data_IF_936544476840
#
_entry.id   IF_936544476840
#
_cell.length_a   1.000
_cell.length_b   1.000
_cell.length_c   1.000
_cell.angle_alpha   90.00
_cell.angle_beta   90.00
_cell.angle_gamma   90.00
#
_symmetry.space_group_name_H-M   'P 1'
#
loop_
_entity.id
_entity.type
_entity.pdbx_description
1 polymer ?
#
# COMPACT_ATOMS: atom_id res chain seq x y z
N UNK A 1 9.41 -19.21 -16.33
CA UNK A 1 8.89 -19.68 -15.65
C UNK A 1 8.17 -18.58 -14.95
N UNK A 2 6.80 -18.20 -14.64
CA UNK A 2 6.19 -16.88 -14.65
C UNK A 2 5.58 -17.62 -12.72
N UNK A 3 5.58 -16.77 -12.11
CA UNK A 3 5.58 -16.96 -10.76
C UNK A 3 3.98 -16.84 -10.13
N UNK A 4 3.22 -17.15 -9.85
CA UNK A 4 1.81 -17.38 -9.22
C UNK A 4 2.06 -16.06 -8.37
N UNK A 5 0.71 -15.57 -8.55
CA UNK A 5 0.68 -14.39 -7.43
C UNK A 5 -0.04 -15.10 -6.28
N UNK A 6 0.32 -14.68 -5.24
CA UNK A 6 0.51 -15.21 -3.76
C UNK A 6 -0.88 -14.53 -3.65
N UNK A 7 -2.31 -15.87 -2.68
CA UNK A 7 -3.79 -15.26 -2.89
C UNK A 7 -3.53 -14.32 -1.78
N UNK A 8 -3.67 -13.71 -2.21
CA UNK A 8 -3.80 -12.43 -0.95
C UNK A 8 -5.36 -12.23 -0.58
N UNK A 9 -5.89 -13.09 0.53
CA UNK A 9 -6.91 -12.95 1.13
C UNK A 9 -7.30 -10.93 1.31
N UNK A 10 -8.26 -10.57 1.05
CA UNK A 10 -8.43 -9.01 1.60
C UNK A 10 -9.77 -9.24 2.59
N UNK A 11 -10.27 -8.70 3.36
CA UNK A 11 -10.77 -8.89 4.19
C UNK A 11 -12.41 -7.84 3.71
N UNK A 12 -13.38 -8.57 3.84
CA UNK A 12 -14.51 -7.59 3.36
C UNK A 12 -15.30 -6.48 4.17
N UNK A 13 -15.16 -5.45 3.78
CA UNK A 13 -15.74 -4.83 5.22
C UNK A 13 -17.05 -4.71 4.94
N UNK A 14 -18.03 -5.23 5.38
CA UNK A 14 -19.78 -5.61 5.56
C UNK A 14 -20.44 -4.27 6.09
N UNK A 15 -21.08 -3.92 5.52
CA UNK A 15 -21.41 -2.26 6.22
C UNK A 15 -22.99 -2.57 6.28
N UNK A 16 -22.88 -2.51 7.67
CA UNK A 16 -24.03 -2.67 8.48
C UNK A 16 -24.68 -1.51 8.70
N UNK A 17 -25.88 -0.93 8.41
CA UNK A 17 -26.93 0.00 8.49
C UNK A 17 -27.38 -0.59 10.06
N UNK A 18 -27.90 0.66 10.92
CA UNK A 18 -28.59 1.11 11.73
C UNK A 18 -29.93 0.74 11.48
N UNK A 19 -30.65 -0.69 11.89
CA UNK A 19 -32.06 -0.53 12.35
C UNK A 19 -32.61 -0.01 13.44
N UNK A 20 -33.82 0.57 13.79
CA UNK A 20 -34.12 1.91 14.84
C UNK A 20 -34.44 0.48 16.06
N UNK A 21 -34.38 1.61 16.84
CA UNK A 21 -35.21 1.33 17.96
C UNK A 21 -35.49 0.24 19.22
N UNK A 22 -35.67 0.11 20.52
CA UNK A 22 -36.04 0.53 21.50
C UNK A 22 -35.24 0.19 22.70
N UNK A 23 -35.54 1.31 24.16
CA UNK A 23 -35.25 1.62 25.26
C UNK A 23 -36.00 0.02 26.03
N UNK A 24 -35.97 -0.29 27.39
CA UNK A 24 -36.77 -0.11 28.10
C UNK A 24 -35.89 0.05 29.10
N UNK A 25 -37.11 1.23 30.11
CA UNK A 25 -36.44 1.78 31.37
C UNK A 25 -36.86 0.95 32.77
N UNK A 26 -36.02 2.04 33.37
CA UNK A 26 -36.57 1.15 35.15
C UNK A 26 -34.97 1.20 35.85
N UNK A 27 -34.04 1.45 36.22
CA UNK A 27 -34.80 1.95 37.86
C UNK A 27 -34.26 3.43 38.51
N UNK A 28 -34.26 4.01 39.12
CA UNK A 28 -34.00 5.12 39.47
C UNK A 28 -33.27 4.51 41.08
N UNK A 29 -31.72 5.04 41.47
CA UNK A 29 -31.84 4.62 42.72
C UNK A 29 -30.50 6.12 43.48
N UNK A 30 -31.29 6.26 44.91
CA UNK A 30 -30.55 7.78 44.81
C UNK A 30 -29.40 7.58 45.65
N UNK A 31 -28.51 8.40 45.38
CA UNK A 31 -27.09 8.28 46.35
C UNK A 31 -26.76 9.78 46.76
N UNK A 32 -26.93 10.25 48.12
CA UNK A 32 -27.03 11.33 48.57
C UNK A 32 -25.65 12.36 48.80
N UNK A 33 -26.25 13.34 49.07
CA UNK A 33 -25.27 14.64 48.64
C UNK A 33 -23.68 14.38 50.01
N UNK A 34 -22.93 14.29 49.04
CA UNK A 34 -21.35 14.96 49.72
C UNK A 34 -20.69 16.31 49.31
N UNK A 35 -20.31 17.18 50.86
CA UNK A 35 -20.03 17.95 50.67
C UNK A 35 -18.56 18.37 49.44
N UNK A 36 -18.38 19.29 48.73
CA UNK A 36 -16.73 19.70 48.70
C UNK A 36 -16.85 21.34 49.37
N UNK A 37 -15.47 21.31 49.99
CA UNK A 37 -14.69 22.24 50.19
C UNK A 37 -14.10 23.23 48.78
N UNK A 38 -14.35 24.43 49.45
CA UNK A 38 -13.62 25.50 48.26
C UNK A 38 -11.86 24.82 48.42
N UNK A 39 -11.18 24.45 47.68
CA UNK A 39 -10.06 24.62 47.08
C UNK A 39 -9.32 25.24 45.73
N UNK A 40 -8.49 26.50 45.82
CA UNK A 40 -7.78 26.95 45.38
C UNK A 40 -7.50 26.22 43.72
N UNK A 41 -7.92 27.30 42.68
CA UNK A 41 -7.39 26.69 41.15
C UNK A 41 -5.66 26.51 41.16
N UNK A 42 -5.60 25.40 40.75
CA UNK A 42 -4.03 25.21 40.54
C UNK A 42 -4.14 25.58 38.95
N UNK A 43 -2.91 26.07 38.45
CA UNK A 43 -2.72 26.42 36.45
C UNK A 43 -2.47 25.72 36.17
N UNK A 44 -2.95 24.42 36.93
CA UNK A 44 -2.72 23.09 35.54
C UNK A 44 -4.19 22.01 35.61
N UNK A 45 -4.95 22.01 34.32
CA UNK A 45 -5.89 20.41 34.33
C UNK A 45 -5.34 19.76 35.63
N UNK A 46 -5.92 19.45 36.67
CA UNK A 46 -5.97 18.73 37.28
C UNK A 46 -6.84 17.26 35.99
N UNK A 47 -5.75 16.55 35.35
CA UNK A 47 -6.06 15.12 35.20
C UNK A 47 -7.23 14.15 36.55
N UNK A 48 -8.18 14.02 36.10
CA UNK A 48 -9.60 13.54 37.12
C UNK A 48 -8.32 12.07 37.25
N UNK A 49 -7.98 11.71 38.27
CA UNK A 49 -7.35 10.05 38.92
C UNK A 49 -7.70 9.44 38.40
N UNK A 50 -9.38 9.02 37.60
CA UNK A 50 -9.85 8.06 36.99
C UNK A 50 -9.68 8.42 35.55
N UNK A 51 -9.49 9.56 34.88
CA UNK A 51 -8.94 9.71 33.06
C UNK A 51 -7.38 9.16 33.67
N UNK A 52 -6.41 9.46 34.51
CA UNK A 52 -5.29 8.36 34.44
C UNK A 52 -5.52 6.83 34.70
N UNK A 53 -6.41 5.96 35.07
CA UNK A 53 -6.62 4.97 35.82
C UNK A 53 -7.33 4.29 34.19
N UNK A 54 -8.54 4.85 33.97
CA UNK A 54 -9.02 4.91 32.27
C UNK A 54 -7.72 4.81 31.33
N UNK A 55 -6.75 5.97 31.39
CA UNK A 55 -5.88 5.62 30.40
C UNK A 55 -4.94 4.96 30.42
N UNK A 56 -4.62 4.30 31.48
CA UNK A 56 -4.05 3.27 32.24
C UNK A 56 -4.66 1.69 31.35
N UNK A 57 -5.49 1.49 31.29
CA UNK A 57 -6.63 0.95 30.69
C UNK A 57 -6.79 0.59 29.27
N UNK A 58 -5.98 2.24 28.49
CA UNK A 58 -6.59 2.07 27.27
C UNK A 58 -7.78 2.30 26.61
N UNK A 59 -8.22 3.51 27.75
CA UNK A 59 -9.73 3.76 27.59
C UNK A 59 -10.75 3.08 27.91
N UNK A 60 -10.53 2.10 28.47
CA UNK A 60 -11.69 0.44 28.87
C UNK A 60 -12.14 1.24 30.38
N UNK A 61 -13.02 1.24 30.23
CA UNK A 61 -13.84 1.34 31.67
C UNK A 61 -14.65 0.49 31.91
N UNK A 62 -15.21 -0.95 31.18
CA UNK A 62 -15.57 -1.82 31.69
C UNK A 62 -15.01 -2.77 32.01
N UNK A 63 -15.06 -3.59 33.38
CA UNK A 63 -14.21 -4.89 33.71
C UNK A 63 -14.65 -6.07 32.98
N UNK A 64 -13.63 -6.93 32.29
CA UNK A 64 -13.88 -7.66 30.92
C UNK A 64 -14.56 -9.16 31.81
N UNK A 65 -14.40 -9.18 32.83
CA UNK A 65 -16.09 -10.27 33.79
C UNK A 65 -17.16 -9.58 33.71
N UNK A 66 -17.52 -8.57 33.22
CA UNK A 66 -18.60 -8.22 32.62
C UNK A 66 -19.17 -7.93 31.74
N UNK A 67 -18.29 -8.26 30.80
CA UNK A 67 -18.57 -8.29 29.36
C UNK A 67 -19.11 -9.55 28.47
N UNK A 68 -19.84 -9.94 27.94
CA UNK A 68 -20.47 -10.68 27.04
C UNK A 68 -19.41 -12.12 26.82
N UNK A 69 -19.65 -13.14 26.46
CA UNK A 69 -18.31 -13.94 26.30
C UNK A 69 -17.53 -13.83 24.90
N UNK A 70 -18.29 -13.02 24.12
CA UNK A 70 -18.00 -12.99 23.03
C UNK A 70 -17.10 -11.59 22.42
N UNK A 71 -17.47 -10.71 23.20
CA UNK A 71 -17.06 -9.26 23.51
C UNK A 71 -15.82 -9.38 24.09
N UNK A 72 -15.59 -10.51 25.31
CA UNK A 72 -14.54 -11.02 26.18
C UNK A 72 -13.83 -11.42 25.25
N UNK A 73 -13.92 -12.43 24.19
CA UNK A 73 -12.94 -13.51 23.17
C UNK A 73 -12.44 -12.25 22.13
N UNK A 74 -12.79 -11.64 22.11
CA UNK A 74 -12.62 -10.43 21.30
C UNK A 74 -11.69 -9.54 22.02
N UNK A 75 -11.83 -8.99 22.31
CA UNK A 75 -11.07 -8.23 23.88
C UNK A 75 -9.89 -8.85 24.25
N UNK A 76 -10.01 -10.17 24.48
CA UNK A 76 -8.41 -10.87 24.50
C UNK A 76 -7.71 -10.94 23.36
N UNK A 77 -8.28 -11.21 22.01
CA UNK A 77 -7.51 -11.41 20.84
C UNK A 77 -7.01 -10.13 20.34
N UNK A 78 -7.49 -9.63 20.47
CA UNK A 78 -6.39 -8.13 19.79
C UNK A 78 -5.63 -6.96 20.04
N UNK A 79 -5.15 -8.03 21.39
CA UNK A 79 -3.94 -7.62 22.14
C UNK A 79 -2.69 -8.00 21.21
N UNK A 80 -2.45 -7.70 19.66
CA UNK A 80 -1.10 -7.78 19.56
C UNK A 80 -0.56 -6.24 20.06
N UNK A 81 0.88 -6.70 20.85
CA UNK A 81 1.09 -5.32 21.25
C UNK A 81 1.27 -3.85 20.29
N UNK A 82 0.78 -3.06 20.36
CA UNK A 82 0.85 -1.56 19.43
C UNK A 82 2.35 -1.47 18.87
N UNK A 83 3.39 -1.90 19.66
CA UNK A 83 4.85 -1.98 19.35
C UNK A 83 4.84 -3.24 18.40
N UNK A 84 4.20 -4.42 18.12
CA UNK A 84 4.58 -5.50 17.50
C UNK A 84 3.60 -5.39 16.43
N UNK A 85 2.47 -4.76 16.37
CA UNK A 85 2.17 -4.23 15.26
C UNK A 85 2.60 -3.27 13.82
N UNK A 86 3.24 -1.89 14.98
CA UNK A 86 4.02 -0.83 14.34
C UNK A 86 5.12 -1.69 13.39
N UNK A 87 5.76 -2.96 14.00
CA UNK A 87 7.09 -3.27 13.40
C UNK A 87 6.49 -4.02 12.14
N UNK A 88 5.69 -4.66 12.11
CA UNK A 88 5.26 -5.45 11.04
C UNK A 88 5.01 -4.73 10.00
N UNK A 89 3.98 -3.32 10.24
CA UNK A 89 3.65 -2.13 9.53
C UNK A 89 4.65 -1.91 8.73
N UNK A 90 6.02 -1.57 9.59
CA UNK A 90 7.08 -0.60 9.01
C UNK A 90 8.07 -1.80 7.82
N UNK A 91 8.20 -2.76 8.44
CA UNK A 91 8.23 -4.40 7.23
C UNK A 91 7.40 -4.08 6.19
N UNK A 92 6.53 -3.93 6.64
CA UNK A 92 5.14 -4.17 4.70
C UNK A 92 5.42 -3.02 4.14
N UNK A 93 6.09 -1.71 4.50
CA UNK A 93 6.36 -0.73 4.30
C UNK A 93 7.42 -0.80 3.33
N UNK A 94 8.22 -1.36 4.08
CA UNK A 94 9.91 -1.16 3.75
C UNK A 94 9.77 -2.15 2.34
N UNK A 95 9.22 -3.18 2.68
CA UNK A 95 8.95 -4.12 1.38
C UNK A 95 8.33 -3.37 0.35
N UNK A 96 7.67 -2.70 0.50
CA UNK A 96 6.58 -2.00 -0.80
C UNK A 96 7.07 -1.03 -1.36
N UNK A 97 8.02 -0.31 -0.40
CA UNK A 97 8.95 0.87 -1.04
C UNK A 97 10.35 -0.11 -1.82
N UNK A 98 10.70 -0.85 -1.62
CA UNK A 98 11.67 -2.09 -2.28
C UNK A 98 11.03 -2.71 -3.82
N UNK A 99 9.76 -2.71 -3.86
CA UNK A 99 9.01 -3.24 -4.82
C UNK A 99 8.72 -2.51 -5.95
N UNK A 100 8.06 -1.22 -4.94
CA UNK A 100 8.07 -0.08 -5.78
C UNK A 100 9.31 0.57 -7.05
N UNK A 101 10.35 0.80 -6.14
CA UNK A 101 11.46 1.08 -6.47
C UNK A 101 11.94 -0.16 -7.42
N UNK A 102 11.89 -0.91 -7.92
CA UNK A 102 11.82 -2.21 -8.70
C UNK A 102 11.31 -1.97 -10.23
N UNK A 103 10.11 -1.75 -9.86
CA UNK A 103 8.96 -1.35 -11.05
C UNK A 103 9.25 0.15 -11.09
N UNK A 104 9.72 0.75 -11.00
CA UNK A 104 10.15 2.15 -11.29
C UNK A 104 11.14 2.14 -12.28
N UNK A 105 12.26 1.18 -11.39
CA UNK A 105 13.37 0.59 -12.55
C UNK A 105 13.43 0.39 -13.63
N UNK A 106 12.36 -0.70 -13.83
CA UNK A 106 12.05 -1.40 -15.06
C UNK A 106 11.14 -0.44 -15.74
N UNK A 107 10.06 0.22 -15.21
CA UNK A 107 9.40 1.47 -16.49
C UNK A 107 10.18 2.01 -16.94
N UNK A 108 11.34 2.76 -16.60
CA UNK A 108 12.78 3.74 -17.33
C UNK A 108 13.01 2.82 -17.95
N UNK A 109 13.51 1.62 -18.19
CA UNK A 109 14.13 0.48 -18.74
C UNK A 109 13.29 0.46 -19.98
N UNK A 110 12.16 0.36 -19.75
CA UNK A 110 10.92 0.04 -21.22
C UNK A 110 11.04 1.23 -21.59
N UNK A 111 11.00 2.69 -20.62
CA UNK A 111 10.49 4.00 -21.85
C UNK A 111 11.92 3.94 -22.88
N UNK A 112 13.24 4.04 -22.42
CA UNK A 112 14.88 4.01 -23.27
C UNK A 112 14.08 3.19 -24.22
N UNK A 113 13.75 2.00 -24.31
CA UNK A 113 13.81 0.84 -24.86
C UNK A 113 12.91 1.42 -26.30
N UNK A 114 11.83 1.93 -25.94
CA UNK A 114 10.83 2.66 -26.86
C UNK A 114 11.22 3.35 -27.32
N UNK A 115 12.06 4.56 -26.88
CA UNK A 115 12.61 5.36 -28.01
C UNK A 115 13.44 4.95 -29.07
N UNK A 116 14.48 4.03 -28.85
CA UNK A 116 15.07 3.13 -29.56
C UNK A 116 13.80 2.50 -30.72
N UNK A 117 12.75 1.77 -29.94
CA UNK A 117 11.92 1.11 -31.00
C UNK A 117 11.22 1.94 -32.03
N UNK A 118 10.83 3.59 -31.42
CA UNK A 118 10.15 4.14 -31.86
C UNK A 118 10.83 4.68 -33.37
N UNK A 119 11.98 5.24 -33.28
CA UNK A 119 13.31 5.39 -34.06
C UNK A 119 13.04 4.21 -35.54
N UNK A 120 13.01 2.86 -35.28
CA UNK A 120 12.85 1.98 -35.83
C UNK A 120 11.87 2.27 -36.72
N UNK A 121 10.30 2.27 -36.61
CA UNK A 121 9.13 2.01 -36.27
C UNK A 121 9.29 3.60 -37.85
N UNK A 122 9.63 4.84 -37.19
CA UNK A 122 9.78 5.89 -38.19
C UNK A 122 10.57 5.70 -39.65
N UNK A 123 11.70 5.45 -39.23
CA UNK A 123 12.12 4.87 -40.27
C UNK A 123 11.62 3.85 -41.38
N UNK A 124 10.93 2.61 -40.74
CA UNK A 124 10.11 1.86 -41.22
C UNK A 124 9.06 2.29 -42.18
N UNK A 125 8.44 3.42 -41.12
CA UNK A 125 7.15 3.94 -42.36
C UNK A 125 7.35 5.06 -42.99
N UNK A 126 9.00 5.26 -42.98
CA UNK A 126 9.16 6.67 -44.26
C UNK A 126 9.47 5.42 -45.61
N UNK A 127 10.30 4.60 -45.17
CA UNK A 127 11.04 3.72 -46.36
C UNK A 127 9.25 2.69 -47.21
N UNK A 128 8.62 2.84 -46.47
CA UNK A 128 7.68 1.63 -46.48
C UNK A 128 6.52 3.06 -47.84
N UNK A 129 6.28 4.22 -46.78
CA UNK A 129 6.02 5.51 -48.10
C UNK A 129 6.83 5.96 -49.10
N UNK A 130 7.91 6.12 -49.24
CA UNK A 130 9.11 5.98 -50.12
C UNK A 130 8.84 4.65 -51.81
N UNK A 131 9.01 3.80 -51.00
CA UNK A 131 8.03 2.63 -52.10
C UNK A 131 6.93 2.38 -53.20
N UNK A 132 5.98 3.13 -52.24
CA UNK A 132 4.72 3.75 -53.13
C UNK A 132 5.08 5.07 -53.85
N UNK A 133 5.98 5.77 -53.48
CA UNK A 133 6.10 6.86 -54.15
C UNK A 133 6.99 6.75 -55.72
N UNK A 134 8.36 5.91 -55.63
CA UNK A 134 9.40 5.32 -56.39
C UNK A 134 9.25 3.93 -56.13
N UNK A 135 8.80 3.38 -57.30
CA UNK A 135 8.91 2.07 -57.83
C UNK A 135 9.83 1.48 -57.90
N UNK A 136 11.23 2.12 -57.98
CA UNK A 136 12.43 1.13 -58.14
C UNK A 136 13.32 1.41 -56.75
N UNK A 137 12.73 2.18 -55.68
CA UNK A 137 13.24 2.03 -54.60
C UNK A 137 12.77 0.73 -53.82
N UNK A 138 13.99 -0.32 -53.40
CA UNK A 138 14.31 -1.26 -52.76
C UNK A 138 14.44 -1.27 -51.15
N UNK A 139 13.15 -1.28 -50.33
CA UNK A 139 13.47 -0.91 -49.07
C UNK A 139 13.75 -1.98 -47.75
N UNK A 140 14.37 -3.20 -48.45
CA UNK A 140 14.75 -3.83 -47.86
C UNK A 140 16.53 -4.34 -47.57
N UNK A 141 17.08 -3.30 -48.23
CA UNK A 141 18.13 -3.32 -47.87
C UNK A 141 18.93 -1.62 -47.26
N UNK A 142 18.10 -0.94 -47.26
CA UNK A 142 18.54 0.28 -46.72
C UNK A 142 19.27 0.01 -45.59
N UNK A 143 20.83 0.75 -45.42
CA UNK A 143 21.75 0.77 -44.29
C UNK A 143 20.89 1.51 -43.43
N UNK A 144 20.05 2.41 -42.92
CA UNK A 144 19.72 2.77 -41.96
C UNK A 144 18.58 2.46 -41.23
N UNK A 145 17.88 1.47 -41.97
CA UNK A 145 16.95 0.37 -41.38
C UNK A 145 17.63 -0.90 -40.44
N UNK A 146 18.32 -1.25 -41.38
CA UNK A 146 19.48 -2.45 -40.69
C UNK A 146 20.71 -1.23 -39.74
N UNK A 147 21.27 -0.68 -39.69
CA UNK A 147 21.60 -0.03 -38.73
C UNK A 147 20.88 0.31 -37.67
N UNK A 148 19.51 0.54 -37.39
CA UNK A 148 18.51 1.22 -36.24
C UNK A 148 17.82 -0.06 -35.63
N UNK A 149 17.97 -1.64 -36.67
CA UNK A 149 17.21 -2.43 -36.49
C UNK A 149 18.42 -3.06 -35.03
N UNK A 150 20.08 -2.85 -36.10
CA UNK A 150 20.94 -3.53 -34.65
C UNK A 150 21.31 -2.60 -33.60
N UNK A 151 20.86 -1.77 -33.27
CA UNK A 151 20.57 -1.06 -32.49
C UNK A 151 19.62 -0.87 -31.65
N UNK A 152 18.28 -1.23 -32.11
CA UNK A 152 17.30 -1.70 -31.56
C UNK A 152 17.68 -3.12 -30.69
N UNK A 153 18.57 -3.95 -31.56
CA UNK A 153 18.79 -5.59 -30.65
C UNK A 153 19.83 -5.31 -29.85
N UNK A 154 21.05 -3.99 -29.95
CA UNK A 154 22.18 -4.07 -28.79
C UNK A 154 21.19 -3.19 -27.34
N UNK A 155 20.10 -2.65 -27.85
CA UNK A 155 19.86 -1.99 -26.74
C UNK A 155 18.59 -2.69 -25.84
N UNK A 156 17.85 -4.09 -26.49
CA UNK A 156 17.31 -4.91 -26.11
C UNK A 156 18.09 -6.20 -25.11
N UNK A 157 19.12 -6.31 -25.43
CA UNK A 157 20.33 -6.86 -24.70
C UNK A 157 20.95 -6.57 -23.34
N UNK A 158 21.12 -5.15 -23.66
CA UNK A 158 21.45 -4.14 -22.29
C UNK A 158 20.32 -3.92 -21.20
N UNK A 159 18.93 -3.90 -22.06
CA UNK A 159 17.62 -3.63 -21.31
C UNK A 159 17.24 -4.84 -20.60
N UNK A 160 17.50 -6.51 -21.16
CA UNK A 160 17.49 -7.59 -20.41
C UNK A 160 18.11 -7.50 -19.14
N UNK A 161 19.93 -7.40 -19.51
CA UNK A 161 20.65 -7.24 -18.27
C UNK A 161 20.22 -6.73 -17.34
N UNK A 162 19.79 -5.26 -17.48
CA UNK A 162 19.57 -4.36 -16.86
C UNK A 162 18.61 -4.25 -15.72
N UNK A 163 17.30 -4.84 -16.50
CA UNK A 163 16.32 -5.84 -15.61
C UNK A 163 16.30 -6.98 -14.87
N UNK A 164 17.45 -7.67 -15.15
CA UNK A 164 17.51 -8.81 -14.23
C UNK A 164 18.77 -8.54 -13.35
N UNK A 165 19.44 -7.27 -13.49
CA UNK A 165 20.21 -6.98 -12.39
C UNK A 165 19.27 -6.20 -11.35
N UNK A 166 18.27 -5.51 -11.70
CA UNK A 166 17.65 -4.88 -10.70
C UNK A 166 16.06 -5.74 -9.95
N UNK A 167 16.11 -7.22 -10.78
CA UNK A 167 15.11 -8.23 -9.84
C UNK A 167 16.25 -8.98 -9.13
N UNK A 168 17.67 -9.18 -9.27
CA UNK A 168 18.83 -9.58 -8.13
C UNK A 168 18.42 -8.83 -6.97
N UNK A 169 18.70 -7.30 -7.25
CA UNK A 169 18.46 -6.51 -6.10
C UNK A 169 17.63 -6.41 -5.31
N UNK A 170 15.85 -6.86 -6.02
CA UNK A 170 14.96 -6.30 -5.24
C UNK A 170 14.49 -7.90 -4.16
N UNK A 171 15.29 -9.32 -5.25
CA UNK A 171 14.99 -9.89 -4.55
C UNK A 171 16.52 -10.17 -3.14
N UNK A 172 17.17 -9.38 -2.74
CA UNK A 172 18.15 -9.48 -2.00
C UNK A 172 18.19 -8.73 -0.71
#
# INVERSE_FOLDING_TARGET
>A
MYAQPSKRSYPTYEQNRPLHSAAPAGQSANIDQHQVRPCIFPDHPEVNHIDHTIGAFHGATVALETMPSRLQAAKIRNIELPDNRQKQLEQELDWLKQENKFYGTCCEIYRELRVVYTTVVNIMQKLVLQSYLEPGYCPTWDPTLWGAVQQLDSALKVSREHEKASEADWRR
#
